data_IF_887304651704
#
_entry.id   IF_887304651704
#
_cell.length_a   1.000
_cell.length_b   1.000
_cell.length_c   1.000
_cell.angle_alpha   90.00
_cell.angle_beta   90.00
_cell.angle_gamma   90.00
#
_symmetry.space_group_name_H-M   'P 1'
#
loop_
_entity.id
_entity.type
_entity.pdbx_description
1 polymer ?
#
# COMPACT_ATOMS: atom_id res chain seq x y z
N UNK A 1 9.14 5.95 9.78
CA UNK A 1 7.74 5.51 10.76
C UNK A 1 7.17 4.65 10.33
N UNK A 2 6.82 3.85 11.24
CA UNK A 2 5.84 2.71 11.11
C UNK A 2 4.67 2.75 10.96
N UNK A 3 3.85 1.98 10.03
CA UNK A 3 2.36 1.91 9.78
C UNK A 3 1.97 0.93 9.82
N UNK A 4 1.06 0.32 10.33
CA UNK A 4 -0.07 -0.93 10.48
C UNK A 4 -0.40 -0.67 9.51
N UNK A 5 -0.38 -1.88 8.65
CA UNK A 5 -1.63 -2.26 7.78
C UNK A 5 -2.14 -3.65 8.07
N UNK A 6 -3.55 -2.94 7.60
CA UNK A 6 -4.29 -4.12 8.61
C UNK A 6 -5.18 -4.14 6.96
N UNK A 7 -4.76 -6.22 7.10
CA UNK A 7 -5.86 -6.54 6.19
C UNK A 7 -6.99 -7.35 6.83
N UNK A 8 -8.36 -7.28 6.24
CA UNK A 8 -9.59 -7.76 6.80
C UNK A 8 -9.38 -9.17 6.21
N UNK A 9 -10.03 -10.49 7.41
CA UNK A 9 -10.05 -11.70 6.84
C UNK A 9 -10.78 -12.02 5.35
N UNK A 10 -11.59 -11.55 4.81
CA UNK A 10 -11.81 -11.63 3.55
C UNK A 10 -11.27 -11.38 2.90
N UNK A 11 -10.48 -10.43 3.11
CA UNK A 11 -9.22 -10.46 2.37
C UNK A 11 -8.46 -11.05 2.26
N UNK A 12 -7.93 -12.14 2.94
CA UNK A 12 -7.10 -13.29 3.34
C UNK A 12 -7.59 -14.22 3.08
N UNK A 13 -8.75 -14.78 3.18
CA UNK A 13 -9.78 -15.69 2.74
C UNK A 13 -9.68 -15.84 0.96
N UNK A 14 -9.66 -14.65 0.47
CA UNK A 14 -9.81 -14.61 -1.01
C UNK A 14 -7.79 -14.77 -1.46
N UNK A 15 -7.54 -15.14 -0.70
CA UNK A 15 -5.43 -14.62 -1.24
C UNK A 15 -5.43 -16.36 -0.76
N UNK A 16 -6.05 -17.20 0.25
CA UNK A 16 -5.78 -18.56 0.11
C UNK A 16 -6.45 -19.54 -0.50
N UNK A 17 -7.71 -18.69 -1.08
CA UNK A 17 -8.67 -19.35 -2.48
C UNK A 17 -7.47 -19.58 -3.57
N UNK A 18 -7.00 -18.25 -3.94
CA UNK A 18 -6.68 -18.31 -5.32
C UNK A 18 -5.12 -18.53 -5.05
N UNK A 19 -4.70 -19.08 -3.96
CA UNK A 19 -3.11 -19.80 -3.77
C UNK A 19 -3.73 -20.91 -4.26
N UNK A 20 -4.67 -21.89 -3.69
CA UNK A 20 -5.36 -23.27 -4.14
C UNK A 20 -5.56 -23.56 -5.38
N UNK A 21 -6.08 -22.24 -6.25
CA UNK A 21 -6.20 -22.59 -7.90
C UNK A 21 -5.28 -22.19 -8.76
N UNK A 22 -4.18 -21.43 -8.34
CA UNK A 22 -2.58 -21.47 -8.75
C UNK A 22 -1.95 -22.58 -9.39
N UNK A 23 -2.07 -24.15 -8.06
CA UNK A 23 -1.57 -24.72 -7.82
C UNK A 23 -1.68 -26.01 -9.02
N UNK A 24 -2.54 -25.72 -9.65
CA UNK A 24 -2.93 -26.18 -10.82
C UNK A 24 -2.46 -26.23 -12.50
N UNK A 25 -1.48 -25.49 -12.35
CA UNK A 25 -0.53 -25.11 -14.08
C UNK A 25 1.06 -24.61 -13.40
N UNK A 26 1.58 -24.82 -13.02
CA UNK A 26 3.21 -24.03 -13.20
C UNK A 26 4.07 -25.56 -14.05
N UNK A 27 4.03 -25.54 -14.93
CA UNK A 27 5.51 -25.87 -16.05
C UNK A 27 6.43 -25.21 -15.42
N UNK A 28 7.61 -25.98 -15.72
CA UNK A 28 8.91 -26.08 -15.56
C UNK A 28 9.27 -23.97 -15.88
N UNK A 29 10.03 -23.58 -15.82
CA UNK A 29 10.86 -22.71 -16.21
C UNK A 29 12.11 -22.91 -14.84
N UNK A 30 13.50 -22.89 -15.41
CA UNK A 30 14.61 -22.51 -14.77
C UNK A 30 15.19 -20.96 -14.81
N UNK A 31 15.39 -20.05 -13.92
CA UNK A 31 16.76 -19.98 -13.95
C UNK A 31 16.44 -18.14 -13.53
N UNK A 32 16.89 -17.05 -12.92
CA UNK A 32 16.76 -16.17 -12.41
C UNK A 32 17.11 -15.30 -11.60
N UNK A 33 17.84 -15.18 -10.60
CA UNK A 33 18.09 -14.27 -9.44
C UNK A 33 17.19 -14.33 -8.26
N UNK A 34 17.61 -14.68 -7.54
CA UNK A 34 16.79 -14.55 -5.87
C UNK A 34 16.82 -13.39 -5.81
N UNK A 35 15.61 -12.44 -6.19
CA UNK A 35 14.95 -11.20 -5.52
C UNK A 35 14.99 -11.67 -3.96
N UNK A 36 15.78 -11.12 -3.09
CA UNK A 36 15.33 -11.42 -1.84
C UNK A 36 13.90 -10.34 -1.50
N UNK A 37 13.10 -11.31 -1.58
CA UNK A 37 11.49 -11.29 -0.94
C UNK A 37 12.08 -10.89 0.72
N UNK A 38 11.88 -9.52 0.99
CA UNK A 38 12.08 -9.54 2.65
C UNK A 38 10.43 -9.61 2.72
N UNK A 39 10.46 -11.32 3.35
CA UNK A 39 8.93 -11.60 4.29
C UNK A 39 8.53 -10.64 5.12
N UNK A 40 7.57 -10.00 4.80
CA UNK A 40 6.21 -9.40 5.77
C UNK A 40 6.11 -10.50 6.44
N UNK A 41 5.90 -10.38 8.29
CA UNK A 41 5.23 -11.58 9.05
C UNK A 41 3.82 -11.04 9.36
N UNK A 42 2.77 -11.35 8.49
CA UNK A 42 1.86 -10.84 8.86
C UNK A 42 0.81 -11.66 10.41
N UNK A 43 0.80 -11.64 11.23
CA UNK A 43 0.43 -11.42 12.60
C UNK A 43 -1.41 -11.53 12.52
N UNK A 44 -1.90 -12.94 12.91
CA UNK A 44 -3.58 -12.77 12.87
C UNK A 44 -3.63 -11.49 14.02
N UNK A 45 -4.75 -10.83 13.74
CA UNK A 45 -5.45 -9.97 14.83
C UNK A 45 -6.60 -10.20 15.11
N UNK A 46 -7.14 -10.55 16.04
CA UNK A 46 -8.92 -10.54 16.59
C UNK A 46 -9.41 -9.81 17.71
N UNK A 47 -9.15 -8.29 17.40
CA UNK A 47 -9.47 -7.39 18.43
C UNK A 47 -10.70 -6.96 18.26
N UNK A 48 -11.33 -7.23 19.19
CA UNK A 48 -13.08 -7.04 19.49
C UNK A 48 -14.35 -7.34 18.50
N UNK A 49 -14.26 -8.70 17.94
CA UNK A 49 -14.50 -9.46 17.25
C UNK A 49 -14.49 -8.69 15.60
N UNK A 50 -13.28 -8.24 15.51
CA UNK A 50 -13.27 -8.34 14.11
C UNK A 50 -11.92 -8.93 13.87
N UNK A 51 -11.70 -9.81 12.85
CA UNK A 51 -10.94 -11.32 12.25
C UNK A 51 -9.86 -10.42 11.22
N UNK A 52 -8.76 -10.42 11.46
CA UNK A 52 -7.91 -9.72 10.10
C UNK A 52 -6.40 -10.33 10.83
N UNK A 53 -5.63 -9.60 9.52
CA UNK A 53 -3.98 -9.66 9.74
C UNK A 53 -3.41 -8.37 9.87
N UNK A 54 -2.31 -7.62 10.64
CA UNK A 54 -1.68 -7.02 10.62
C UNK A 54 -0.21 -7.76 9.98
N UNK A 55 0.46 -6.57 9.41
CA UNK A 55 1.66 -6.42 9.23
C UNK A 55 2.34 -5.40 9.70
N UNK A 56 3.92 -5.40 10.10
CA UNK A 56 4.93 -4.43 9.97
C UNK A 56 5.35 -4.14 8.50
N UNK A 57 5.17 -2.87 8.42
CA UNK A 57 5.95 -2.68 6.87
C UNK A 57 6.46 -0.94 6.94
N UNK A 58 7.06 -0.58 5.78
CA UNK A 58 7.29 0.52 5.87
C UNK A 58 7.23 1.14 4.65
N UNK A 59 5.98 2.05 4.24
CA UNK A 59 5.70 2.40 3.05
C UNK A 59 6.71 2.91 2.51
N UNK A 60 7.56 3.85 2.91
CA UNK A 60 8.95 3.98 2.11
C UNK A 60 9.13 3.32 1.01
N UNK A 61 9.47 1.72 1.13
CA UNK A 61 10.01 0.62 0.87
C UNK A 61 8.31 0.30 -0.21
N UNK A 62 7.38 0.58 -0.03
CA UNK A 62 6.70 0.04 -0.82
C UNK A 62 5.30 -1.26 -0.17
N UNK A 63 4.82 -1.86 -0.84
CA UNK A 63 3.74 -2.84 -0.08
C UNK A 63 4.32 -4.11 -1.01
N UNK A 64 4.53 -5.19 0.09
CA UNK A 64 4.32 -6.79 -0.45
C UNK A 64 3.70 -7.15 -0.32
N UNK A 65 2.80 -6.88 -1.32
CA UNK A 65 1.38 -7.98 -1.75
C UNK A 65 1.33 -8.16 -3.58
N UNK A 66 1.32 -8.92 -3.19
CA UNK A 66 0.52 -9.30 -4.99
C UNK A 66 -0.35 -8.59 -5.77
N UNK A 67 -0.17 -7.97 -7.23
CA UNK A 67 -1.03 -7.80 -7.94
C UNK A 67 -2.67 -8.18 -7.59
N UNK A 68 -3.82 -6.97 -7.24
CA UNK A 68 -4.75 -7.30 -7.15
C UNK A 68 -5.59 -7.98 -5.97
N UNK A 69 -4.67 -7.82 -4.94
CA UNK A 69 -4.73 -8.45 -3.49
C UNK A 69 -5.87 -8.00 -3.10
N UNK A 70 -5.99 -6.47 -3.10
CA UNK A 70 -7.12 -5.83 -2.41
C UNK A 70 -8.27 -4.71 -2.90
N UNK A 71 -9.42 -4.89 -2.88
CA UNK A 71 -10.72 -4.27 -3.26
C UNK A 71 -10.20 -3.17 -2.79
N UNK A 72 -10.10 -2.47 -1.99
CA UNK A 72 -9.92 -0.95 -1.64
C UNK A 72 -8.26 -1.08 -0.66
N UNK A 73 -8.17 0.10 -0.49
CA UNK A 73 -7.52 0.52 0.52
C UNK A 73 -7.65 1.67 1.10
N UNK A 74 -7.42 1.93 2.82
CA UNK A 74 -7.50 2.99 3.84
C UNK A 74 -6.17 2.98 4.10
N UNK A 75 -5.85 4.71 4.35
CA UNK A 75 -4.69 4.89 5.58
C UNK A 75 -5.26 6.23 6.04
N UNK A 76 -5.08 6.16 7.71
CA UNK A 76 -5.89 7.20 8.27
C UNK A 76 -4.94 7.67 8.99
N UNK A 77 -4.20 9.10 9.09
CA UNK A 77 -3.38 9.69 9.71
C UNK A 77 -1.76 8.90 9.88
N UNK A 78 -1.75 8.10 8.93
CA UNK A 78 -0.27 7.67 8.25
C UNK A 78 0.46 8.38 6.95
N UNK A 79 -0.10 8.33 6.31
CA UNK A 79 0.53 8.39 4.48
C UNK A 79 1.46 9.64 4.74
N UNK A 80 1.18 10.49 5.51
CA UNK A 80 1.86 11.76 5.74
C UNK A 80 3.21 11.97 6.10
N UNK A 81 3.22 10.70 6.75
CA UNK A 81 4.60 10.48 7.27
C UNK A 81 6.08 10.19 6.29
N UNK A 82 5.48 9.70 5.28
CA UNK A 82 6.37 9.67 3.82
C UNK A 82 6.51 10.79 2.90
N UNK A 83 6.05 12.51 3.49
CA UNK A 83 6.23 13.82 3.43
C UNK A 83 7.52 14.00 4.54
N UNK A 84 6.53 13.77 5.59
CA UNK A 84 7.61 14.77 6.97
C UNK A 84 9.23 14.21 6.57
N UNK A 85 8.94 12.62 6.76
CA UNK A 85 10.55 12.11 6.94
C UNK A 85 11.93 12.26 6.42
N UNK A 86 11.80 13.54 5.45
CA UNK A 86 12.67 14.07 4.95
C UNK A 86 12.50 16.00 4.76
N UNK A 87 12.27 16.42 5.56
CA UNK A 87 12.67 17.93 5.74
C UNK A 87 13.46 18.37 5.10
N UNK A 88 13.52 18.76 4.21
CA UNK A 88 14.97 19.48 2.98
C UNK A 88 15.44 18.73 2.00
N UNK A 89 14.37 17.35 1.62
CA UNK A 89 15.14 16.81 0.86
C UNK A 89 13.70 16.22 -0.55
N UNK A 90 13.32 17.45 -1.47
CA UNK A 90 12.19 16.90 -2.50
C UNK A 90 12.27 16.03 -3.09
N UNK A 91 13.48 15.47 -3.58
CA UNK A 91 13.68 14.66 -4.57
C UNK A 91 13.48 12.98 -3.78
N UNK A 92 14.09 12.89 -2.47
CA UNK A 92 13.75 11.95 -1.71
C UNK A 92 12.20 11.73 -1.35
N UNK A 93 11.53 12.36 -1.02
CA UNK A 93 10.13 12.63 -0.71
C UNK A 93 9.19 12.33 -1.96
N UNK A 94 9.49 13.20 -3.54
CA UNK A 94 9.05 12.24 -4.50
C UNK A 94 9.39 10.78 -4.67
N UNK A 95 10.46 10.60 -4.42
CA UNK A 95 10.81 9.07 -4.94
C UNK A 95 10.07 7.96 -3.79
N UNK A 96 9.74 8.55 -2.55
CA UNK A 96 9.15 7.56 -1.17
C UNK A 96 7.28 7.48 -2.12
N UNK A 97 7.11 8.89 -2.27
CA UNK A 97 5.68 9.21 -2.62
C UNK A 97 5.72 8.39 -3.85
N UNK A 98 6.18 7.96 -4.97
CA UNK A 98 6.12 7.70 -5.64
C UNK A 98 6.12 6.10 -5.87
N UNK A 99 7.08 5.36 -5.28
CA UNK A 99 7.01 4.15 -4.84
C UNK A 99 5.67 3.50 -3.92
N UNK A 100 5.36 4.11 -2.87
CA UNK A 100 4.37 4.24 -2.00
C UNK A 100 2.72 3.94 -2.90
N UNK A 101 2.88 5.06 -4.04
CA UNK A 101 1.40 4.99 -4.39
C UNK A 101 1.62 4.10 -5.91
N UNK A 102 2.77 3.40 -6.20
CA UNK A 102 3.01 2.65 -7.44
C UNK A 102 2.51 0.85 -6.82
N UNK A 103 3.09 1.21 -5.53
CA UNK A 103 2.49 -0.15 -4.73
C UNK A 103 1.42 -0.22 -4.52
N UNK A 104 0.34 0.61 -3.88
CA UNK A 104 -0.65 0.54 -4.14
C UNK A 104 -1.94 0.68 -5.09
N UNK A 105 -1.69 1.14 -6.37
CA UNK A 105 -2.10 0.72 -7.30
C UNK A 105 -1.45 -0.92 -7.67
N UNK A 106 -0.68 -1.25 -7.81
CA UNK A 106 -0.24 -2.84 -8.14
C UNK A 106 -1.26 -3.61 -7.43
N UNK A 107 -1.34 -3.34 -5.78
CA UNK A 107 -2.27 -4.40 -5.17
C UNK A 107 -3.52 -3.80 -5.20
N UNK A 108 -3.51 -3.22 -6.15
CA UNK A 108 -5.45 -3.14 -6.35
C UNK A 108 -6.08 -3.70 -7.26
N UNK A 109 -7.58 -4.18 -7.38
CA UNK A 109 -8.06 -4.36 -8.57
C UNK A 109 -8.34 -3.57 -9.48
N UNK A 110 -9.00 -3.85 -10.03
CA UNK A 110 -9.18 -2.64 -11.79
C UNK A 110 -10.46 -2.23 -10.85
N UNK A 111 -10.92 -0.70 -11.08
CA UNK A 111 -11.98 -0.47 -10.43
C UNK A 111 -11.94 0.06 -8.75
N UNK A 112 -11.28 -0.37 -7.80
CA UNK A 112 -10.59 -0.65 -6.40
C UNK A 112 -10.77 0.82 -5.96
N UNK A 113 -11.05 1.10 -4.64
CA UNK A 113 -10.60 2.53 -4.57
C UNK A 113 -9.74 3.11 -3.69
N UNK A 114 -9.26 3.78 -3.11
CA UNK A 114 -8.37 4.32 -2.29
C UNK A 114 -8.69 5.53 -1.78
N UNK A 115 -8.41 5.44 -0.29
CA UNK A 115 -8.58 6.39 0.73
C UNK A 115 -7.53 6.91 1.62
N UNK A 116 -6.89 8.40 1.38
CA UNK A 116 -5.80 8.29 2.26
C UNK A 116 -6.56 9.54 3.26
N UNK A 117 -6.71 9.87 4.54
CA UNK A 117 -6.76 10.89 5.32
C UNK A 117 -5.56 11.26 5.60
N UNK A 118 -4.80 12.31 5.50
CA UNK A 118 -3.66 12.80 6.20
C UNK A 118 -3.34 14.25 6.87
N UNK A 119 -2.69 14.75 7.27
CA UNK A 119 -2.18 16.08 7.47
C UNK A 119 -1.07 16.57 7.12
N UNK A 120 -1.09 17.47 5.67
CA UNK A 120 -0.41 18.07 5.16
C UNK A 120 0.68 18.93 6.49
N UNK A 121 2.21 19.15 5.94
CA UNK A 121 2.67 20.73 6.63
C UNK A 121 2.41 21.35 5.98
N UNK A 122 2.35 21.58 4.92
CA UNK A 122 2.30 22.75 3.49
C UNK A 122 1.65 22.68 2.44
N UNK A 123 1.12 23.38 1.90
CA UNK A 123 0.12 23.39 0.28
C UNK A 123 0.99 22.31 -0.66
N UNK A 124 2.20 22.69 -0.61
CA UNK A 124 3.23 22.10 -1.62
C UNK A 124 3.35 20.52 -1.36
N UNK A 125 3.00 19.85 -0.14
CA UNK A 125 3.11 18.78 0.52
C UNK A 125 1.84 17.97 -0.03
N UNK A 126 0.90 18.73 -0.13
CA UNK A 126 -0.68 18.24 -0.86
C UNK A 126 -0.61 18.19 -1.94
N UNK A 127 0.11 19.11 -2.85
CA UNK A 127 0.40 18.79 -4.32
C UNK A 127 0.90 18.27 -4.91
N UNK A 128 2.09 17.50 -3.48
CA UNK A 128 3.22 16.41 -4.01
C UNK A 128 2.67 15.22 -4.29
N UNK A 129 1.71 14.84 -3.03
CA UNK A 129 1.15 13.67 -3.03
C UNK A 129 0.21 13.59 -4.15
N UNK A 130 -0.79 14.80 -4.19
CA UNK A 130 -1.54 14.68 -4.96
C UNK A 130 -0.63 13.99 -7.13
N UNK A 131 0.17 14.80 -7.32
CA UNK A 131 1.27 14.68 -8.69
C UNK A 131 1.53 13.34 -8.45
N UNK A 132 2.16 12.70 -7.23
CA UNK A 132 2.53 11.36 -7.01
C UNK A 132 1.66 10.10 -7.14
N UNK A 133 0.29 10.51 -6.49
CA UNK A 133 -1.04 9.97 -6.40
C UNK A 133 -1.55 9.46 -8.44
N UNK A 134 -1.53 10.85 -9.11
CA UNK A 134 -1.85 10.82 -10.50
C UNK A 134 -1.04 10.20 -11.58
N UNK A 135 0.55 10.58 -11.31
CA UNK A 135 1.55 9.74 -11.79
C UNK A 135 1.61 7.82 -11.36
N UNK A 136 1.28 7.43 -10.18
CA UNK A 136 1.03 6.00 -9.98
C UNK A 136 -0.50 5.59 -11.42
N UNK A 137 -1.18 6.23 -11.93
CA UNK A 137 -2.37 5.92 -12.73
C UNK A 137 -3.82 5.55 -11.51
N UNK A 138 -3.60 6.00 -10.73
CA UNK A 138 -4.67 6.60 -9.82
C UNK A 138 -5.33 8.17 -10.42
N UNK A 139 -6.90 7.77 -9.74
CA UNK A 139 -7.81 8.99 -10.52
C UNK A 139 -8.33 9.64 -9.34
N UNK A 140 -7.73 10.69 -8.85
CA UNK A 140 -8.63 11.49 -7.38
C UNK A 140 -7.97 12.66 -7.34
N UNK A 141 -8.49 13.09 -6.28
CA UNK A 141 -7.85 14.67 -6.04
C UNK A 141 -7.93 14.45 -4.09
N UNK A 142 -7.35 15.75 -3.34
CA UNK A 142 -7.60 15.86 -2.35
C UNK A 142 -9.09 16.30 -1.90
N UNK A 143 -9.71 16.00 -0.41
CA UNK A 143 -10.80 17.16 -0.55
C UNK A 143 -10.93 16.96 1.26
N UNK A 144 -11.14 18.57 1.47
CA UNK A 144 -10.62 19.26 2.49
C UNK A 144 -12.55 19.43 3.19
N UNK A 145 -12.30 18.37 4.52
CA UNK A 145 -13.32 18.57 5.43
C UNK A 145 -13.07 20.09 6.68
N UNK A 146 -14.42 20.43 6.63
CA UNK A 146 -14.22 22.07 7.59
C UNK A 146 -12.97 22.95 6.99
N UNK A 147 -12.80 23.47 6.26
CA UNK A 147 -11.92 24.58 5.76
C UNK A 147 -11.54 25.25 6.45
#
# INVERSE_FOLDING_TARGET
AWVGVDASRAMLDRLAHATAGASAGAGTVQGGESRQCSAVCFQASQRHGATGAVALADFSQGLPFRAGAFDACVSVSAAQWLSCAAAGNLAAKQCRLRRFFAAVRHCLKPGARVVLQVYPADVRDTWTMEDSLRRSGLVGGAVTDFP
#
